data_IF_081128823072
#
_entry.id   IF_081128823072
#
_cell.length_a   1.000
_cell.length_b   1.000
_cell.length_c   1.000
_cell.angle_alpha   90.00
_cell.angle_beta   90.00
_cell.angle_gamma   90.00
#
_symmetry.space_group_name_H-M   'P 1'
#
loop_
_entity.id
_entity.type
_entity.pdbx_description
1 polymer ?
#
# COMPACT_ATOMS: atom_id res chain seq x y z
N UNK A 1 -5.69 -18.36 17.04
CA UNK A 1 -4.91 -17.96 16.11
C UNK A 1 -4.38 -16.74 15.47
N UNK A 2 -3.15 -17.03 15.20
CA UNK A 2 -2.06 -16.03 15.01
C UNK A 2 -2.15 -15.64 13.69
N UNK A 3 -2.90 -15.46 12.44
CA UNK A 3 -3.51 -15.12 10.91
C UNK A 3 -2.25 -14.23 10.55
N UNK A 4 -0.91 -14.78 10.06
CA UNK A 4 0.36 -14.16 8.90
C UNK A 4 -0.52 -13.21 8.28
N UNK A 5 -0.30 -11.82 8.76
CA UNK A 5 -0.34 -10.94 7.73
C UNK A 5 0.62 -10.68 6.49
N UNK A 6 -0.37 -11.16 5.63
CA UNK A 6 -0.01 -11.06 3.97
C UNK A 6 1.30 -10.04 3.82
N UNK A 7 2.08 -9.99 2.87
CA UNK A 7 2.76 -8.68 2.41
C UNK A 7 1.26 -8.16 1.19
N UNK A 8 1.78 -6.97 0.88
CA UNK A 8 0.36 -6.04 -0.03
C UNK A 8 1.53 -4.94 -1.19
N UNK A 9 1.49 -5.15 -2.07
CA UNK A 9 2.24 -4.89 -3.14
C UNK A 9 1.53 -4.28 -3.99
N UNK A 10 1.15 -2.83 -3.91
CA UNK A 10 0.67 -1.76 -4.28
C UNK A 10 0.78 -0.98 -5.55
N UNK A 11 0.70 -1.19 -6.88
CA UNK A 11 0.99 -1.18 -7.81
C UNK A 11 0.56 -0.05 -8.87
N UNK A 12 0.56 1.72 -8.37
CA UNK A 12 0.30 2.85 -8.34
C UNK A 12 -0.13 3.71 -7.84
N UNK A 13 0.39 4.66 -7.01
CA UNK A 13 0.36 5.74 -6.63
C UNK A 13 -0.60 6.74 -6.55
N UNK A 14 -1.66 6.51 -7.64
CA UNK A 14 -3.14 7.37 -7.65
C UNK A 14 -3.89 7.49 -6.23
N UNK A 15 -4.83 8.43 -6.53
CA UNK A 15 -5.94 8.59 -5.44
C UNK A 15 -6.36 6.94 -4.85
N UNK A 16 -6.81 6.22 -6.17
CA UNK A 16 -7.01 4.25 -5.28
C UNK A 16 -6.20 3.95 -4.87
N UNK A 17 -4.93 3.81 -5.69
CA UNK A 17 -3.84 3.37 -5.21
C UNK A 17 -3.39 3.23 -3.79
N UNK A 18 -3.25 4.41 -3.73
CA UNK A 18 -2.86 4.96 -1.88
C UNK A 18 -3.83 4.84 -1.26
N UNK A 19 -4.91 4.94 -1.01
CA UNK A 19 -6.46 4.48 -0.28
C UNK A 19 -6.19 2.95 0.15
N UNK A 20 -6.21 2.41 -0.93
CA UNK A 20 -6.20 0.96 -1.05
C UNK A 20 -4.73 0.07 -0.34
N UNK A 21 -3.71 1.31 -0.33
CA UNK A 21 -2.82 0.81 0.47
C UNK A 21 -2.47 1.11 2.28
N UNK A 22 -3.26 2.35 2.26
CA UNK A 22 -3.56 3.18 3.21
C UNK A 22 -4.64 1.89 3.92
N UNK A 23 -5.52 1.47 3.59
CA UNK A 23 -6.34 0.35 4.07
C UNK A 23 -5.86 -0.65 4.38
N UNK A 24 -4.75 -1.77 3.58
CA UNK A 24 -4.11 -2.61 3.97
C UNK A 24 -3.54 -2.31 5.16
N UNK A 25 -2.69 -0.90 5.29
CA UNK A 25 -1.87 -0.56 6.20
C UNK A 25 -2.44 -0.74 7.65
N UNK A 26 -3.57 0.13 7.58
CA UNK A 26 -4.72 0.18 8.82
C UNK A 26 -5.02 -1.35 9.27
N UNK A 27 -5.23 -2.34 8.71
CA UNK A 27 -5.35 -3.94 8.70
C UNK A 27 -4.00 -4.25 9.60
N UNK A 28 -2.90 -3.57 9.41
CA UNK A 28 -1.43 -4.30 9.95
C UNK A 28 -0.72 -4.82 9.18
N UNK A 29 -1.39 -5.01 7.35
CA UNK A 29 -0.47 -5.90 6.28
C UNK A 29 1.10 -4.83 6.37
N UNK A 30 1.70 -5.49 5.77
CA UNK A 30 2.87 -5.14 5.62
C UNK A 30 2.80 -4.43 4.30
N UNK A 31 2.62 -3.24 4.05
CA UNK A 31 2.51 -2.86 2.54
C UNK A 31 3.32 -2.13 1.63
N UNK A 32 3.70 -2.20 0.48
CA UNK A 32 4.65 -1.40 0.06
C UNK A 32 4.33 -0.50 -1.62
N UNK A 33 4.04 0.69 -1.69
CA UNK A 33 3.46 1.40 -2.84
C UNK A 33 4.44 1.87 -3.51
N UNK A 34 4.33 1.51 -4.77
CA UNK A 34 4.97 1.77 -6.09
C UNK A 34 4.33 2.22 -7.15
N UNK A 35 5.01 3.88 -7.10
CA UNK A 35 4.70 4.26 -8.29
C UNK A 35 5.61 4.99 -9.01
N UNK A 36 5.50 5.06 -10.38
CA UNK A 36 6.27 5.24 -11.64
C UNK A 36 6.94 6.27 -11.64
N UNK A 37 6.20 7.98 -11.45
CA UNK A 37 6.71 9.22 -10.94
C UNK A 37 7.06 9.05 -9.30
N UNK A 38 8.04 9.42 -8.93
CA UNK A 38 8.28 10.02 -7.58
C UNK A 38 7.53 10.74 -6.60
N UNK A 39 7.13 12.01 -7.70
CA UNK A 39 5.80 12.66 -6.82
C UNK A 39 4.40 12.41 -6.18
N UNK A 40 3.98 11.31 -7.01
CA UNK A 40 2.89 10.70 -6.67
C UNK A 40 3.46 9.94 -5.96
N UNK A 41 4.18 9.51 -5.11
CA UNK A 41 4.66 8.35 -3.98
C UNK A 41 5.13 9.09 -3.12
N UNK A 42 5.46 10.79 -3.07
CA UNK A 42 6.56 11.23 -2.06
C UNK A 42 5.13 12.11 -1.53
N UNK A 43 3.78 12.03 -1.43
CA UNK A 43 3.08 13.03 -1.46
C UNK A 43 1.41 11.90 -0.77
#
# INVERSE_FOLDING_TARGET
MTTAQSAVTVLGAGSYGTALAICFARNGHPVTLWGRNSDDVAT
#
